data_IF_944955342538
#
_entry.id   IF_944955342538
#
_cell.length_a   1.000
_cell.length_b   1.000
_cell.length_c   1.000
_cell.angle_alpha   90.00
_cell.angle_beta   90.00
_cell.angle_gamma   90.00
#
_symmetry.space_group_name_H-M   'P 1'
#
loop_
_entity.id
_entity.type
_entity.pdbx_description
1 polymer ?
#
# COMPACT_ATOMS: atom_id res chain seq x y z
N UNK A 1 6.34 27.59 15.69
CA UNK A 1 5.51 26.82 15.26
C UNK A 1 5.17 26.09 16.77
N UNK A 2 4.01 25.66 16.64
CA UNK A 2 3.45 25.01 18.26
C UNK A 2 3.92 23.70 18.78
N UNK A 3 4.37 23.47 19.46
CA UNK A 3 4.84 22.43 19.91
C UNK A 3 3.80 21.21 20.01
N UNK A 4 2.90 21.64 20.15
CA UNK A 4 1.14 20.54 19.88
C UNK A 4 1.24 20.24 18.33
N UNK A 5 1.45 21.34 17.41
CA UNK A 5 1.31 20.55 15.69
C UNK A 5 2.52 19.80 15.38
N UNK A 6 3.70 19.80 16.02
CA UNK A 6 4.58 18.55 16.25
C UNK A 6 4.81 17.84 16.85
N UNK A 7 4.25 17.46 17.74
CA UNK A 7 3.72 16.13 18.96
C UNK A 7 2.66 15.33 18.07
N UNK A 8 1.41 15.89 17.35
CA UNK A 8 0.63 15.28 17.01
C UNK A 8 1.16 14.78 14.91
N UNK A 9 1.78 15.47 14.49
CA UNK A 9 2.85 15.15 13.41
C UNK A 9 3.47 13.70 13.43
N UNK A 10 3.89 13.95 14.86
CA UNK A 10 4.91 12.44 15.29
C UNK A 10 4.38 10.92 15.36
N UNK A 11 2.95 11.60 16.35
CA UNK A 11 1.85 10.79 16.51
C UNK A 11 1.16 10.39 15.22
N UNK A 12 0.88 11.04 14.48
CA UNK A 12 0.53 10.56 13.04
C UNK A 12 0.87 9.90 11.99
N UNK A 13 2.25 10.17 12.21
CA UNK A 13 3.30 9.66 11.65
C UNK A 13 3.92 8.18 11.84
N UNK A 14 3.74 7.55 13.65
CA UNK A 14 3.66 6.73 13.96
C UNK A 14 2.76 5.56 13.65
N UNK A 15 1.27 6.32 13.58
CA UNK A 15 0.31 5.34 13.59
C UNK A 15 -0.23 5.14 11.91
N UNK A 16 0.13 5.68 11.15
CA UNK A 16 0.69 5.42 9.81
C UNK A 16 1.07 4.41 9.60
N UNK A 17 2.59 4.31 9.77
CA UNK A 17 3.16 3.49 10.20
C UNK A 17 2.99 2.17 10.70
N UNK A 18 2.42 1.81 11.84
CA UNK A 18 1.76 0.52 12.59
C UNK A 18 0.56 0.23 11.75
N UNK A 19 -0.30 1.18 11.04
CA UNK A 19 -1.29 0.64 10.16
C UNK A 19 -0.53 0.00 8.73
N UNK A 20 -0.05 0.91 8.20
CA UNK A 20 0.43 0.04 6.74
C UNK A 20 1.44 -1.45 7.06
N UNK A 21 2.18 -1.53 8.16
CA UNK A 21 2.87 -2.28 8.02
C UNK A 21 1.77 -3.70 8.57
N UNK A 22 0.84 -3.49 9.58
CA UNK A 22 0.07 -4.39 9.93
C UNK A 22 -0.98 -5.29 8.25
N UNK A 23 -1.25 -4.25 7.84
CA UNK A 23 -2.13 -4.46 6.67
C UNK A 23 -1.45 -5.53 5.22
N UNK A 24 -0.47 -4.75 5.32
CA UNK A 24 0.71 -5.32 4.43
C UNK A 24 1.18 -6.71 4.69
N UNK A 25 1.18 -7.00 6.25
CA UNK A 25 1.38 -7.98 6.59
C UNK A 25 0.24 -9.26 6.31
N UNK A 26 -1.39 -8.49 6.46
CA UNK A 26 -2.37 -9.81 6.72
C UNK A 26 -2.34 -9.78 5.04
N UNK A 27 -2.02 -8.73 3.82
CA UNK A 27 -2.38 -9.01 2.90
C UNK A 27 -1.30 -9.88 2.32
N UNK A 28 -0.25 -10.03 2.95
CA UNK A 28 0.83 -11.11 2.59
C UNK A 28 0.21 -12.23 2.71
N UNK A 29 -0.02 -12.51 3.99
CA UNK A 29 -0.55 -14.04 4.37
C UNK A 29 -1.78 -13.91 3.56
N UNK A 30 -3.21 -13.35 3.20
CA UNK A 30 -3.75 -13.78 2.39
C UNK A 30 -3.20 -13.82 0.57
N UNK A 31 -2.35 -13.91 0.11
CA UNK A 31 -1.20 -13.55 -0.81
C UNK A 31 -0.79 -15.36 -1.09
N UNK A 32 -0.40 -15.48 0.22
CA UNK A 32 0.00 -16.65 0.31
C UNK A 32 -0.57 -17.86 0.28
N UNK A 33 -1.70 -18.00 0.81
CA UNK A 33 -2.63 -19.25 0.62
C UNK A 33 -2.94 -19.69 -0.33
N UNK A 34 -2.92 -21.10 -0.43
CA UNK A 34 -2.63 -21.97 -1.68
C UNK A 34 -4.34 -21.57 -2.15
N UNK A 35 -3.81 -21.36 -3.22
CA UNK A 35 -5.20 -21.07 -4.93
C UNK A 35 -5.43 -19.41 -4.83
N UNK A 36 -4.78 -18.91 -3.86
CA UNK A 36 -4.80 -17.46 -3.93
C UNK A 36 -4.72 -16.70 -4.96
N UNK A 37 -3.76 -17.17 -5.99
CA UNK A 37 -2.91 -16.28 -6.73
C UNK A 37 -1.97 -17.79 -7.56
N UNK A 38 -1.80 -17.34 -8.86
CA UNK A 38 -0.84 -18.45 -9.88
C UNK A 38 0.57 -18.39 -8.72
N UNK A 39 0.99 -19.86 -8.93
CA UNK A 39 2.43 -20.08 -8.33
C UNK A 39 3.68 -18.92 -8.80
N UNK A 40 3.45 -18.63 -10.39
CA UNK A 40 3.95 -17.29 -10.90
C UNK A 40 3.82 -16.41 -10.57
N UNK A 41 2.62 -15.89 -10.02
CA UNK A 41 2.31 -14.30 -9.75
C UNK A 41 2.96 -14.50 -8.48
N UNK A 42 2.69 -15.31 -7.22
CA UNK A 42 3.41 -15.79 -5.70
C UNK A 42 4.96 -15.09 -6.10
N UNK A 43 5.86 -15.97 -6.59
CA UNK A 43 6.78 -15.79 -6.72
C UNK A 43 7.74 -14.26 -7.08
N UNK A 44 6.86 -13.52 -8.23
CA UNK A 44 7.12 -12.29 -8.93
C UNK A 44 6.55 -11.15 -7.89
N UNK A 45 5.68 -11.24 -7.03
CA UNK A 45 5.05 -10.30 -6.02
C UNK A 45 6.22 -10.08 -4.73
N UNK A 46 6.22 -11.61 -4.54
CA UNK A 46 6.71 -11.83 -3.43
C UNK A 46 8.23 -10.63 -3.01
N UNK A 47 8.82 -10.38 -3.56
CA UNK A 47 9.91 -9.27 -3.60
C UNK A 47 9.29 -7.73 -3.98
N UNK A 48 8.31 -7.60 -4.13
CA UNK A 48 7.49 -6.16 -4.67
C UNK A 48 7.00 -6.47 -3.19
N UNK A 49 6.56 -7.22 -2.58
CA UNK A 49 6.01 -6.83 -1.22
C UNK A 49 6.93 -6.61 -0.08
N UNK A 50 8.22 -7.60 -0.42
CA UNK A 50 9.95 -6.96 0.40
C UNK A 50 9.96 -5.37 0.54
N UNK A 51 9.89 -4.61 -0.99
CA UNK A 51 9.82 -3.78 -1.20
C UNK A 51 9.12 -2.35 -0.82
N UNK A 52 7.90 -2.87 -0.78
CA UNK A 52 6.93 -1.79 -0.19
C UNK A 52 6.84 -2.09 1.73
N UNK A 53 7.11 -3.09 2.43
CA UNK A 53 7.15 -3.08 3.41
C UNK A 53 8.43 -2.22 3.69
N UNK A 54 9.54 -2.16 3.11
CA UNK A 54 10.61 -0.99 2.76
C UNK A 54 10.14 0.14 3.18
N UNK A 55 9.40 0.37 2.11
CA UNK A 55 9.24 1.57 1.63
C UNK A 55 8.10 2.18 2.79
N UNK A 56 7.46 1.25 2.86
CA UNK A 56 6.29 1.94 4.28
C UNK A 56 7.16 1.76 5.64
N UNK A 57 8.27 1.31 6.05
CA UNK A 57 9.00 1.52 7.23
C UNK A 57 9.66 2.99 7.15
N UNK A 58 10.41 3.14 5.60
CA UNK A 58 11.13 4.38 5.91
C UNK A 58 10.05 5.75 5.31
N UNK A 59 9.02 5.79 5.14
CA UNK A 59 8.03 7.04 5.11
C UNK A 59 7.79 6.75 6.58
N UNK A 60 8.01 6.18 7.57
CA UNK A 60 7.89 6.53 8.55
C UNK A 60 8.98 7.03 9.79
N UNK A 61 10.60 7.20 8.66
CA UNK A 61 11.15 7.82 9.13
C UNK A 61 11.67 9.17 8.85
N UNK A 62 11.13 8.87 6.93
CA UNK A 62 11.94 10.01 6.07
C UNK A 62 10.73 10.37 5.75
N UNK A 63 10.88 11.88 5.62
CA UNK A 63 9.44 12.84 5.56
C UNK A 63 10.00 13.04 3.51
N UNK A 64 10.90 12.10 3.27
CA UNK A 64 11.22 12.36 1.30
C UNK A 64 9.79 11.40 0.69
N UNK A 65 9.28 12.05 -0.52
CA UNK A 65 8.21 11.62 -1.18
C UNK A 65 8.88 11.10 -2.17
N UNK A 66 9.81 10.32 -2.12
CA UNK A 66 10.16 8.98 -3.25
C UNK A 66 10.25 7.71 -2.37
N UNK A 67 10.03 7.59 -1.02
CA UNK A 67 9.37 6.51 -0.70
C UNK A 67 7.80 6.51 -1.15
N UNK A 68 7.33 7.49 -0.63
CA UNK A 68 6.06 7.26 -1.22
C UNK A 68 5.64 7.07 -2.52
N UNK A 69 6.50 7.72 -3.60
CA UNK A 69 6.26 7.14 -5.12
C UNK A 69 6.23 5.60 -4.87
N UNK A 70 7.67 5.09 -4.48
CA UNK A 70 8.03 3.69 -4.55
C UNK A 70 7.04 2.59 -3.82
N UNK A 71 6.67 3.21 -2.59
CA UNK A 71 5.11 2.63 -1.74
C UNK A 71 4.02 2.33 -2.92
N UNK A 72 3.52 3.29 -3.49
CA UNK A 72 2.49 3.42 -4.37
C UNK A 72 2.90 2.78 -5.51
N UNK A 73 4.03 2.43 -6.61
CA UNK A 73 4.27 1.85 -7.73
C UNK A 73 4.68 0.68 -7.27
N UNK A 74 5.31 0.09 -6.30
CA UNK A 74 5.24 -1.27 -5.53
C UNK A 74 3.64 -2.11 -5.28
N UNK A 75 2.67 -1.17 -5.22
CA UNK A 75 1.51 -2.07 -4.61
C UNK A 75 0.87 -1.99 -5.93
N UNK A 76 0.81 -0.88 -6.55
CA UNK A 76 0.13 -0.97 -8.00
C UNK A 76 0.88 -1.82 -8.86
N UNK A 77 2.10 -2.34 -8.77
CA UNK A 77 2.44 -3.20 -9.36
C UNK A 77 2.37 -5.18 -9.11
N UNK A 78 2.30 -4.80 -7.75
CA UNK A 78 1.44 -6.31 -7.10
C UNK A 78 -0.30 -6.43 -7.79
N UNK A 79 -0.48 -5.59 -7.52
CA UNK A 79 -2.22 -5.35 -8.64
C UNK A 79 -2.69 -5.57 -9.57
N UNK A 80 -1.26 -5.50 -10.29
CA UNK A 80 -1.52 -5.91 -11.71
C UNK A 80 -0.54 -7.02 -11.95
N UNK A 81 0.13 -7.32 -11.24
CA UNK A 81 0.63 -8.71 -11.67
C UNK A 81 -0.51 -10.04 -11.24
N UNK A 82 -0.56 -9.69 -9.77
CA UNK A 82 -1.94 -10.69 -9.42
C UNK A 82 -3.08 -10.55 -10.02
N UNK A 83 -3.94 -9.59 -11.18
CA UNK A 83 -4.72 -9.54 -11.65
C UNK A 83 -4.52 -9.75 -13.53
N UNK A 84 -3.15 -9.75 -14.10
CA UNK A 84 -2.64 -10.41 -15.49
C UNK A 84 -2.09 -11.53 -15.16
N UNK A 85 -1.21 -12.02 -14.13
CA UNK A 85 -0.54 -13.30 -14.34
C UNK A 85 -1.40 -14.82 -14.23
N UNK A 86 -1.81 -15.18 -14.87
CA UNK A 86 -2.35 -16.57 -14.59
C UNK A 86 -3.83 -16.55 -14.56
N UNK A 87 -4.53 -17.32 -13.75
CA UNK A 87 -5.58 -17.69 -13.86
C UNK A 87 -6.56 -16.21 -12.67
N UNK A 88 -7.81 -16.08 -12.92
CA UNK A 88 -8.48 -15.12 -12.03
C UNK A 88 -8.04 -15.49 -10.65
N UNK A 89 -7.42 -14.39 -9.90
CA UNK A 89 -7.71 -14.55 -8.75
C UNK A 89 -8.58 -14.86 -7.82
N UNK A 90 -8.48 -15.90 -7.04
CA UNK A 90 -9.59 -16.74 -6.10
C UNK A 90 -10.18 -15.37 -5.33
N UNK A 91 -11.15 -15.68 -4.37
CA UNK A 91 -11.68 -14.94 -3.58
C UNK A 91 -10.78 -14.45 -2.22
N UNK A 92 -9.87 -15.49 -1.78
CA UNK A 92 -8.81 -15.30 -1.39
C UNK A 92 -7.68 -14.00 -1.55
N UNK A 93 -7.30 -14.39 -3.06
CA UNK A 93 -6.36 -13.14 -3.79
C UNK A 93 -7.39 -11.84 -4.03
N UNK A 94 -8.04 -11.52 -3.90
CA UNK A 94 -9.30 -10.71 -4.22
C UNK A 94 -9.35 -9.85 -2.97
N UNK A 95 -9.39 -10.54 -1.76
CA UNK A 95 -9.39 -9.81 -0.60
C UNK A 95 -7.81 -9.27 0.22
N UNK A 96 -6.82 -10.52 -0.54
CA UNK A 96 -5.84 -9.71 -0.84
C UNK A 96 -5.39 -8.51 -1.66
N UNK A 97 -5.23 -8.24 -2.60
CA UNK A 97 -5.65 -6.99 -2.98
C UNK A 97 -6.60 -5.80 -2.67
N UNK A 98 -7.88 -6.52 -2.08
CA UNK A 98 -8.46 -5.25 -1.24
C UNK A 98 -7.78 -4.40 -0.34
N UNK A 99 -7.12 -5.39 0.76
CA UNK A 99 -6.83 -5.29 2.17
C UNK A 99 -5.63 -4.23 1.23
N UNK A 100 -4.64 -4.72 0.58
CA UNK A 100 -3.29 -4.20 0.01
C UNK A 100 -3.62 -2.09 0.00
N UNK A 101 -4.35 -2.35 -1.04
CA UNK A 101 -5.12 -1.20 -1.52
C UNK A 101 -5.41 -0.27 -0.77
N UNK A 102 -6.51 -0.76 0.08
CA UNK A 102 -6.53 -0.15 1.21
C UNK A 102 -5.87 0.69 2.29
N UNK A 103 -4.98 -0.43 2.47
CA UNK A 103 -3.84 -0.15 3.39
C UNK A 103 -2.81 0.89 2.92
N UNK A 104 -2.74 0.74 1.28
CA UNK A 104 -1.27 1.41 0.93
C UNK A 104 -2.76 3.11 0.74
N UNK A 105 -3.56 3.12 0.42
CA UNK A 105 -4.55 4.19 0.68
C UNK A 105 -4.68 5.20 1.80
N UNK A 106 -4.75 4.08 2.79
CA UNK A 106 -4.70 4.32 4.48
C UNK A 106 -3.57 5.21 4.88
N UNK A 107 -2.39 4.63 4.72
CA UNK A 107 -0.96 5.07 4.52
C UNK A 107 -0.34 6.19 4.19
N UNK A 108 -1.19 6.43 2.67
CA UNK A 108 -1.43 7.58 2.04
C UNK A 108 -1.87 8.67 3.02
N UNK A 109 -3.01 8.53 2.86
CA UNK A 109 -4.04 9.24 3.52
C UNK A 109 -3.50 10.21 4.80
N UNK A 110 -2.74 9.56 5.79
CA UNK A 110 -2.60 9.65 7.24
C UNK A 110 -1.34 10.88 6.82
N UNK A 111 -0.71 10.40 5.88
CA UNK A 111 1.00 11.56 5.27
C UNK A 111 0.45 12.52 4.34
N UNK A 112 -0.83 12.80 4.00
CA UNK A 112 -1.02 13.54 2.56
C UNK A 112 -2.34 14.90 3.27
N UNK A 113 -2.60 14.71 4.48
CA UNK A 113 -3.43 15.68 4.88
C UNK A 113 -2.80 16.63 5.31
N UNK A 114 -2.01 17.02 5.42
CA UNK A 114 -1.18 18.34 5.32
C UNK A 114 -0.86 19.70 3.93
N UNK A 115 -1.29 19.21 2.86
CA UNK A 115 -1.12 19.99 1.80
C UNK A 115 -2.13 19.52 0.00
N UNK A 116 -2.70 20.64 -0.28
CA UNK A 116 -3.81 20.15 -1.30
C UNK A 116 -3.77 19.76 -2.64
N UNK A 117 -2.11 19.27 -2.88
CA UNK A 117 -1.52 18.88 -3.89
C UNK A 117 -1.53 17.66 -4.12
N UNK A 118 -1.44 16.93 -2.45
CA UNK A 118 -1.18 15.72 -1.89
C UNK A 118 -2.80 14.91 -1.76
N UNK A 119 -3.76 15.90 -1.75
CA UNK A 119 -5.07 15.62 -1.58
C UNK A 119 -5.21 15.08 -2.72
N UNK A 120 -4.79 15.72 -3.92
CA UNK A 120 -5.05 15.56 -5.48
C UNK A 120 -4.32 14.20 -6.30
N UNK A 121 -3.38 14.08 -5.36
CA UNK A 121 -2.64 12.79 -6.23
C UNK A 121 -3.33 11.58 -5.39
N UNK A 122 -4.12 11.55 -4.25
CA UNK A 122 -4.62 10.55 -3.47
C UNK A 122 -6.11 10.22 -4.19
N UNK A 123 -6.64 11.47 -4.87
CA UNK A 123 -8.10 10.96 -5.59
C UNK A 123 -7.84 10.35 -7.21
N UNK A 124 -6.55 10.86 -7.74
CA UNK A 124 -6.07 9.70 -8.82
C UNK A 124 -5.62 8.60 -8.31
N UNK A 125 -5.23 8.33 -7.25
CA UNK A 125 -4.61 6.77 -7.30
C UNK A 125 -6.06 5.76 -6.85
N UNK A 126 -6.87 6.38 -6.25
CA UNK A 126 -8.35 6.51 -6.18
C UNK A 126 -9.38 5.72 -6.84
N UNK A 127 -9.02 6.46 -8.19
CA UNK A 127 -9.74 6.49 -9.33
C UNK A 127 -8.86 5.29 -9.84
N UNK A 128 -7.73 5.63 -10.22
CA UNK A 128 -7.09 4.09 -10.82
C UNK A 128 -6.97 2.66 -10.30
N UNK A 129 -7.27 3.04 -9.25
CA UNK A 129 -7.58 1.58 -8.11
C UNK A 129 -8.78 0.73 -8.58
N UNK A 130 -9.97 1.92 -8.22
CA UNK A 130 -11.24 1.51 -8.74
C UNK A 130 -11.22 1.24 -10.17
N UNK A 131 -10.87 1.40 -10.91
CA UNK A 131 -11.12 1.00 -12.87
C UNK A 131 -10.44 0.13 -12.68
N UNK A 132 -9.38 -0.15 -11.90
CA UNK A 132 -8.43 -1.60 -11.94
C UNK A 132 -9.22 -3.27 -11.62
N UNK A 133 -10.15 -2.28 -10.10
CA UNK A 133 -11.34 -3.71 -9.49
C UNK A 133 -12.38 -3.64 -10.05
N UNK A 134 -13.28 -3.33 -10.76
CA UNK A 134 -14.35 -2.74 -11.44
C UNK A 134 -14.38 -3.53 -12.92
#
# INVERSE_FOLDING_TARGET
MDLITKERDRLLQRTARVYGLSFTIVALLCFVLPGAVSSSALFISLPLFVVLGVAQFRIGISRSPVWLALALISGLAIVVIACTIGDRPSQAGFTAVVELTAASLAATGLVLTSSAARIAALIIVFLVVGATLL
#
